data_IF_214230261379
#
_entry.id   IF_214230261379
#
_cell.length_a   1.000
_cell.length_b   1.000
_cell.length_c   1.000
_cell.angle_alpha   90.00
_cell.angle_beta   90.00
_cell.angle_gamma   90.00
#
_symmetry.space_group_name_H-M   'P 1'
#
loop_
_entity.id
_entity.type
_entity.pdbx_description
1 polymer ?
#
# COMPACT_ATOMS: atom_id res chain seq x y z
N UNK A 1 0.61 -21.26 1.92
CA UNK A 1 1.31 -20.50 0.77
C UNK A 1 0.63 -19.37 0.65
N UNK A 2 1.61 -18.51 0.81
CA UNK A 2 1.36 -16.80 0.65
C UNK A 2 0.62 -16.53 -0.48
N UNK A 3 -0.21 -15.54 -1.14
CA UNK A 3 -0.64 -14.96 -2.56
C UNK A 3 -0.46 -13.90 -2.16
N UNK A 4 0.48 -12.71 -3.50
CA UNK A 4 0.38 -11.95 -3.61
C UNK A 4 -0.39 -11.25 -4.83
N UNK A 5 -0.86 -10.19 -4.01
CA UNK A 5 -1.87 -9.73 -5.09
C UNK A 5 -1.04 -7.84 -5.99
N UNK A 6 -1.42 -7.93 -7.09
CA UNK A 6 -0.81 -6.45 -7.50
C UNK A 6 -1.48 -5.25 -7.20
N UNK A 7 -1.28 -4.61 -7.03
CA UNK A 7 -1.86 -3.14 -6.87
C UNK A 7 -1.03 -2.51 -8.36
N UNK A 8 -1.61 -1.47 -8.91
CA UNK A 8 -0.73 -0.04 -9.76
C UNK A 8 -0.96 0.90 -9.26
N UNK A 9 0.08 1.46 -9.48
CA UNK A 9 0.14 2.80 -8.31
C UNK A 9 0.70 3.79 -9.19
N UNK A 10 0.14 4.99 -9.27
CA UNK A 10 1.00 6.26 -9.67
C UNK A 10 1.65 7.16 -8.25
N UNK A 11 3.14 7.79 -9.09
CA UNK A 11 3.87 7.90 -7.71
C UNK A 11 2.82 9.63 -7.61
N UNK A 12 2.90 9.95 -6.11
CA UNK A 12 2.44 11.14 -5.80
C UNK A 12 0.62 10.61 -5.76
N UNK A 13 0.17 9.87 -6.40
CA UNK A 13 -0.94 9.90 -6.05
C UNK A 13 -1.07 8.67 -6.18
N UNK A 14 -1.56 7.53 -4.73
CA UNK A 14 -1.17 6.13 -5.14
C UNK A 14 -2.41 5.96 -5.61
N UNK A 15 -2.45 4.96 -6.81
CA UNK A 15 -3.09 4.47 -7.80
C UNK A 15 -3.01 2.89 -7.44
N UNK A 16 -4.04 1.60 -7.81
CA UNK A 16 -3.78 0.36 -8.40
C UNK A 16 -4.54 0.23 -8.92
N UNK A 17 -4.11 -1.16 -9.39
CA UNK A 17 -5.42 -2.33 -10.08
C UNK A 17 -6.14 -3.18 -9.76
N UNK A 18 -7.34 -2.80 -8.93
CA UNK A 18 -7.62 -3.54 -8.11
C UNK A 18 -8.44 -4.57 -8.83
N UNK A 19 -8.48 -6.13 -8.60
CA UNK A 19 -9.55 -7.01 -9.25
C UNK A 19 -10.63 -7.29 -8.98
N UNK A 20 -11.54 -7.46 -9.04
CA UNK A 20 -12.64 -7.73 -9.28
C UNK A 20 -13.50 -7.12 -7.48
N UNK A 21 -14.60 -6.63 -7.43
CA UNK A 21 -15.16 -6.06 -6.61
C UNK A 21 -16.69 -6.85 -6.20
N UNK A 22 -16.14 -7.85 -4.72
CA UNK A 22 -17.69 -8.07 -4.30
C UNK A 22 -18.22 -7.16 -3.34
N UNK A 23 -19.41 -6.96 -2.83
CA UNK A 23 -20.00 -6.53 -2.12
C UNK A 23 -18.84 -6.65 -0.75
N UNK A 24 -18.39 -7.30 -0.80
CA UNK A 24 -17.97 -7.73 1.08
C UNK A 24 -16.08 -7.27 0.67
N UNK A 25 -15.51 -7.03 1.90
CA UNK A 25 -14.57 -6.04 1.77
C UNK A 25 -13.07 -6.93 0.76
N UNK A 26 -12.89 -6.00 0.19
CA UNK A 26 -12.14 -6.34 -0.77
C UNK A 26 -10.41 -6.44 -0.70
N UNK A 27 -10.16 -6.30 0.38
CA UNK A 27 -8.92 -6.72 0.90
C UNK A 27 -8.63 -7.80 1.77
N UNK A 28 -8.20 -8.71 1.39
CA UNK A 28 -7.85 -10.15 2.85
C UNK A 28 -6.96 -9.37 3.41
N UNK A 29 -6.85 -9.23 4.81
CA UNK A 29 -6.06 -8.71 6.17
C UNK A 29 -4.74 -10.24 6.08
N UNK A 30 -5.32 -11.43 5.62
CA UNK A 30 -4.48 -12.61 5.78
C UNK A 30 -3.01 -12.56 4.59
N UNK A 31 -3.33 -11.84 3.41
CA UNK A 31 -2.77 -11.64 2.53
C UNK A 31 -1.77 -10.26 2.16
N UNK A 32 -0.52 -11.12 1.30
CA UNK A 32 0.32 -10.13 1.12
C UNK A 32 -0.11 -9.54 -0.40
N UNK A 33 0.55 -8.42 -0.54
CA UNK A 33 -0.08 -7.39 -1.37
C UNK A 33 1.52 -6.76 -1.99
N UNK A 34 1.47 -6.41 -3.39
CA UNK A 34 2.38 -5.80 -3.85
C UNK A 34 1.92 -4.76 -4.80
N UNK A 35 2.73 -3.22 -4.24
CA UNK A 35 1.78 -2.61 -4.78
C UNK A 35 2.70 -1.60 -5.81
N UNK A 36 2.14 -1.85 -7.13
CA UNK A 36 2.78 -1.23 -8.15
C UNK A 36 1.92 0.09 -8.47
N UNK A 37 3.14 1.00 -9.24
CA UNK A 37 2.98 2.15 -10.05
C UNK A 37 1.84 1.73 -11.34
N UNK A 38 1.10 2.37 -11.18
CA UNK A 38 0.14 2.43 -12.40
C UNK A 38 0.84 1.97 -13.98
N UNK A 39 1.44 2.90 -14.01
CA UNK A 39 2.72 2.70 -15.35
C UNK A 39 3.95 2.26 -15.62
N UNK A 40 3.78 1.02 -14.18
CA UNK A 40 5.33 0.76 -14.33
C UNK A 40 5.38 -0.81 -13.42
N UNK A 41 5.57 -1.81 -14.23
CA UNK A 41 4.62 -3.28 -14.08
C UNK A 41 6.28 -3.71 -13.96
N UNK A 42 7.41 -3.71 -13.36
CA UNK A 42 8.67 -4.22 -12.85
C UNK A 42 8.81 -3.25 -11.57
N UNK A 43 8.52 -2.05 -11.24
CA UNK A 43 8.79 -1.79 -9.72
C UNK A 43 7.67 -1.41 -9.08
N UNK A 44 7.69 -2.08 -7.69
CA UNK A 44 7.26 -1.73 -6.45
C UNK A 44 7.26 -0.87 -5.49
N UNK A 45 6.52 -0.59 -4.81
CA UNK A 45 6.60 0.41 -3.34
C UNK A 45 7.54 0.03 -2.43
N UNK A 46 8.30 -0.09 -1.47
CA UNK A 46 9.13 -0.67 -0.85
C UNK A 46 9.65 0.38 0.20
N UNK A 47 10.86 -0.52 1.22
CA UNK A 47 11.72 0.77 1.45
C UNK A 47 12.90 0.20 1.95
N UNK A 48 14.17 0.69 2.25
CA UNK A 48 15.59 0.10 2.38
C UNK A 48 15.64 0.58 3.93
N UNK A 49 15.54 1.83 4.01
CA UNK A 49 15.94 1.80 5.79
C UNK A 49 15.11 3.51 5.76
N UNK A 50 15.04 3.66 7.19
CA UNK A 50 14.57 4.37 7.91
C UNK A 50 13.22 4.77 7.07
N UNK A 51 13.03 6.09 7.22
CA UNK A 51 11.63 6.04 6.78
C UNK A 51 10.64 6.72 5.38
N UNK A 52 11.69 6.75 4.26
CA UNK A 52 11.87 6.65 3.17
C UNK A 52 11.00 5.38 2.31
N UNK A 53 10.31 5.75 1.66
CA UNK A 53 9.44 4.84 0.94
C UNK A 53 9.86 5.15 -0.71
N UNK A 54 10.33 3.86 -1.35
CA UNK A 54 11.21 3.84 -2.23
C UNK A 54 10.12 2.97 -3.69
N UNK A 55 10.86 3.54 -4.58
CA UNK A 55 10.35 2.01 -6.02
C UNK A 55 11.34 1.28 -5.78
N UNK A 56 11.44 -0.33 -6.30
CA UNK A 56 12.51 -0.93 -5.89
C UNK A 56 11.75 -2.14 -7.33
N UNK A 57 12.82 -2.55 -7.77
CA UNK A 57 13.04 -3.62 -8.45
C UNK A 57 12.16 -4.81 -7.62
N UNK A 58 11.22 -5.35 -8.40
CA UNK A 58 10.05 -6.55 -7.68
C UNK A 58 11.05 -7.97 -7.25
N UNK A 59 11.40 -7.84 -6.12
CA UNK A 59 11.66 -9.68 -5.06
C UNK A 59 10.94 -10.00 -4.56
N UNK A 60 10.51 -11.43 -4.90
CA UNK A 60 9.28 -11.95 -4.19
C UNK A 60 9.70 -12.46 -2.86
N UNK A 61 10.97 -12.48 -2.25
CA UNK A 61 11.78 -12.62 -0.93
C UNK A 61 11.74 -11.44 -0.14
N UNK A 62 11.89 -10.75 -0.86
CA UNK A 62 11.71 -8.91 -0.04
C UNK A 62 11.18 -8.88 0.82
N UNK A 63 10.46 -9.04 1.95
CA UNK A 63 9.60 -8.49 2.95
C UNK A 63 9.26 -7.04 2.76
N UNK A 64 10.44 -5.98 2.17
CA UNK A 64 10.03 -4.94 2.40
C UNK A 64 9.19 -3.90 1.18
N UNK A 65 8.69 -4.96 0.74
CA UNK A 65 7.94 -4.72 -0.61
C UNK A 65 6.38 -5.68 -0.49
N UNK A 66 6.19 -6.28 0.81
CA UNK A 66 5.28 -7.04 0.75
C UNK A 66 4.36 -5.94 2.17
N UNK A 67 2.83 -6.23 1.79
CA UNK A 67 2.30 -5.20 2.59
C UNK A 67 0.75 -6.21 3.21
N UNK A 68 0.18 -5.76 4.27
CA UNK A 68 -0.71 -6.21 4.26
C UNK A 68 -1.96 -4.76 4.77
N UNK A 69 -3.00 -5.21 4.05
CA UNK A 69 -4.40 -3.98 3.74
C UNK A 69 -5.31 -4.74 5.07
N UNK A 70 -4.97 -3.91 5.79
CA UNK A 70 -5.82 -3.73 7.26
C UNK A 70 -7.15 -2.97 7.05
N UNK A 71 -8.50 -3.25 6.73
CA UNK A 71 -9.52 -2.43 6.84
C UNK A 71 -10.26 -2.24 8.30
N UNK A 72 -10.70 -0.09 8.49
CA UNK A 72 -10.75 -0.05 9.73
C UNK A 72 -11.91 0.84 9.80
N UNK A 73 -12.99 0.32 9.85
CA UNK A 73 -14.28 1.64 9.55
C UNK A 73 -14.26 2.35 8.31
N UNK A 74 -14.16 1.56 7.03
CA UNK A 74 -14.25 2.65 5.79
C UNK A 74 -12.41 2.91 5.24
N UNK A 75 -11.42 3.13 5.94
CA UNK A 75 -10.51 3.57 5.77
C UNK A 75 -9.60 1.85 6.01
N UNK A 76 -8.30 2.33 5.34
CA UNK A 76 -7.44 1.44 5.85
C UNK A 76 -6.12 1.79 6.35
N UNK A 77 -5.19 0.81 6.77
CA UNK A 77 -4.04 1.00 7.04
C UNK A 77 -2.86 -0.04 6.12
N UNK A 78 -1.99 0.34 5.49
CA UNK A 78 -1.31 -0.49 5.05
C UNK A 78 0.20 -0.54 5.58
N UNK A 79 0.23 -1.49 5.92
CA UNK A 79 1.69 -1.92 6.67
C UNK A 79 2.43 -3.15 5.90
N UNK A 80 3.75 -2.39 6.22
CA UNK A 80 4.42 -3.36 5.69
C UNK A 80 4.83 -4.33 6.77
N UNK A 81 5.15 -5.61 6.02
CA UNK A 81 5.22 -7.03 6.92
C UNK A 81 6.81 -7.13 7.57
N UNK A 82 8.17 -6.38 6.68
CA UNK A 82 9.03 -6.41 7.52
C UNK A 82 9.40 -6.53 8.90
N UNK A 83 9.11 -4.81 9.18
CA UNK A 83 9.00 -4.43 10.39
C UNK A 83 7.39 -4.32 11.32
N UNK A 84 6.66 -4.18 10.49
CA UNK A 84 5.24 -3.64 11.24
C UNK A 84 5.02 -2.28 10.96
N UNK A 85 5.53 -1.62 9.71
CA UNK A 85 5.07 -0.17 9.75
C UNK A 85 4.43 0.10 8.80
N UNK A 86 3.63 1.15 9.06
CA UNK A 86 2.24 1.57 8.57
C UNK A 86 2.88 2.86 7.40
N UNK A 87 2.14 2.83 6.20
CA UNK A 87 2.41 3.90 5.34
C UNK A 87 1.51 5.34 6.07
N UNK A 88 1.94 6.03 5.57
CA UNK A 88 1.90 7.29 6.15
C UNK A 88 1.90 8.30 5.15
N UNK A 89 0.76 9.41 5.66
CA UNK A 89 1.17 10.43 4.60
C UNK A 89 1.60 11.43 5.25
N UNK A 90 2.78 11.84 4.81
CA UNK A 90 3.34 13.25 5.02
C UNK A 90 2.59 14.55 5.42
N UNK A 91 3.36 16.13 6.16
CA UNK A 91 2.28 16.77 6.39
C UNK A 91 2.30 17.58 5.31
N UNK A 92 3.04 17.48 4.17
CA UNK A 92 3.14 17.77 2.99
C UNK A 92 2.44 17.37 1.51
N UNK A 93 1.62 16.37 2.13
CA UNK A 93 1.11 15.50 1.39
C UNK A 93 1.63 14.88 0.44
N UNK A 94 3.16 15.02 -0.09
CA UNK A 94 3.62 14.77 -1.26
C UNK A 94 4.40 13.49 -1.39
N UNK A 95 4.92 12.97 -0.31
CA UNK A 95 5.83 11.86 -0.10
C UNK A 95 4.56 10.79 1.15
N UNK A 96 4.85 9.87 1.24
CA UNK A 96 4.19 8.74 1.70
C UNK A 96 6.14 8.37 2.45
N UNK A 97 5.69 7.92 3.72
CA UNK A 97 6.57 8.01 4.68
C UNK A 97 6.26 6.44 5.14
N UNK A 98 7.16 5.63 5.75
CA UNK A 98 6.89 4.57 6.80
C UNK A 98 7.15 4.91 8.44
N UNK A 99 6.31 4.73 9.33
CA UNK A 99 5.94 5.00 10.68
C UNK A 99 5.78 4.21 11.86
N UNK A 100 5.77 3.79 12.57
CA UNK A 100 5.11 2.69 13.87
C UNK A 100 3.71 2.97 13.42
N UNK A 101 3.06 1.47 13.95
CA UNK A 101 1.65 1.81 14.01
C UNK A 101 1.16 2.28 14.98
N UNK A 102 0.13 3.44 14.81
CA UNK A 102 -0.20 4.00 15.63
C UNK A 102 -1.66 4.37 15.39
N UNK A 103 -2.12 3.28 15.99
CA UNK A 103 -3.94 3.35 16.26
C UNK A 103 -4.42 4.76 16.52
N UNK A 104 -4.22 5.93 17.12
CA UNK A 104 -4.29 7.54 16.94
C UNK A 104 -4.19 8.37 15.34
N UNK A 105 -3.33 7.59 15.08
CA UNK A 105 -2.92 8.58 13.91
C UNK A 105 -3.73 8.21 12.23
N UNK A 106 -4.53 9.61 12.52
CA UNK A 106 -5.06 9.44 11.40
C UNK A 106 -4.47 9.52 9.91
N UNK A 107 -3.11 9.86 9.94
CA UNK A 107 -2.36 10.31 9.04
C UNK A 107 -1.57 8.85 8.34
N UNK A 108 -1.84 7.99 8.92
CA UNK A 108 -1.67 6.22 8.62
C UNK A 108 -3.44 5.51 8.40
N UNK A 109 -4.25 6.00 7.98
CA UNK A 109 -5.64 5.67 7.35
C UNK A 109 -5.71 6.33 5.77
N UNK A 110 -5.74 5.54 4.59
CA UNK A 110 -6.06 5.65 3.72
C UNK A 110 -7.72 5.33 3.00
N UNK A 111 -8.03 6.41 2.43
CA UNK A 111 -9.09 5.61 1.67
C UNK A 111 -8.73 5.10 0.43
N UNK A 112 -9.19 4.13 0.07
CA UNK A 112 -8.96 3.31 -1.55
C UNK A 112 -10.49 3.92 -2.61
N UNK A 113 -10.05 4.69 -3.32
CA UNK A 113 -11.22 5.16 -4.06
C UNK A 113 -10.52 3.99 -5.97
N UNK A 114 -11.82 3.80 -6.29
CA UNK A 114 -11.53 2.81 -7.60
C UNK A 114 -11.62 3.86 -8.73
N UNK A 115 -10.81 3.94 -9.84
CA UNK A 115 -11.39 4.72 -10.96
C UNK A 115 -10.85 3.84 -12.18
N UNK A 116 -10.60 4.38 -13.49
CA UNK A 116 -11.09 3.22 -14.83
C UNK A 116 -9.44 2.41 -14.73
N UNK A 117 -8.67 3.14 -13.73
CA UNK A 117 -7.54 2.31 -14.24
C UNK A 117 -6.54 1.68 -13.17
N UNK A 118 -7.72 1.53 -12.19
CA UNK A 118 -7.17 0.82 -11.23
C UNK A 118 -7.78 1.37 -9.79
N UNK A 119 -6.80 1.48 -8.71
CA UNK A 119 -7.53 2.14 -7.52
C UNK A 119 -6.51 3.36 -6.95
N UNK A 120 -6.85 4.53 -6.10
CA UNK A 120 -6.36 5.63 -5.64
C UNK A 120 -5.81 5.40 -4.51
N UNK A 121 -4.83 5.83 -3.55
CA UNK A 121 -4.88 5.91 -2.07
C UNK A 121 -5.11 7.17 -2.03
N UNK A 122 -5.82 7.89 -1.25
CA UNK A 122 -5.96 9.22 -0.53
C UNK A 122 -5.69 9.15 0.91
N UNK A 123 -4.69 10.33 1.21
CA UNK A 123 -4.61 9.92 2.87
C UNK A 123 -5.58 10.94 3.56
#
# INVERSE_FOLDING_TARGET
MMKFYRFLMVLGLLVWMAQNVSSQSRYDKDKLYNLYPAKVSDKVLGYDAGASVILKSLSRDDRKQQWNINELSGSFRLVNVFEDKALRADVDHKTPMMAEVNGSDEAQLWSIQETANGVRLVP
#
